data_IF_816901751463
#
_entry.id   IF_816901751463
#
_cell.length_a   1.000
_cell.length_b   1.000
_cell.length_c   1.000
_cell.angle_alpha   90.00
_cell.angle_beta   90.00
_cell.angle_gamma   90.00
#
_symmetry.space_group_name_H-M   'P 1'
#
loop_
_entity.id
_entity.type
_entity.pdbx_description
1 polymer ?
#
# COMPACT_ATOMS: atom_id res chain seq x y z
N UNK A 1 11.96 -2.38 -15.57
CA UNK A 1 10.74 -2.88 -15.26
C UNK A 1 10.07 -1.52 -14.75
N UNK A 2 8.89 -1.35 -15.19
CA UNK A 2 8.10 -0.28 -14.38
C UNK A 2 6.95 -0.18 -12.67
N UNK A 3 7.87 0.63 -12.39
CA UNK A 3 7.37 -0.05 -11.03
C UNK A 3 6.63 0.91 -9.87
N UNK A 4 5.54 0.93 -9.32
CA UNK A 4 5.06 2.34 -8.14
C UNK A 4 5.58 1.29 -6.97
N UNK A 5 6.02 2.95 -6.18
CA UNK A 5 6.33 3.13 -4.63
C UNK A 5 5.19 3.61 -4.14
N UNK A 6 4.96 3.02 -2.85
CA UNK A 6 4.52 3.92 -1.79
C UNK A 6 5.55 4.71 -1.02
N UNK A 7 5.47 5.98 -0.82
CA UNK A 7 6.40 6.86 -0.54
C UNK A 7 6.20 7.64 0.84
N UNK A 8 4.94 7.51 1.21
CA UNK A 8 4.31 8.31 2.42
C UNK A 8 3.12 7.56 2.54
N UNK A 9 2.30 7.22 4.17
CA UNK A 9 1.66 6.96 4.85
C UNK A 9 1.06 7.89 6.22
N UNK A 10 -0.25 8.68 6.37
CA UNK A 10 0.02 9.46 7.09
C UNK A 10 -1.81 8.84 7.62
N UNK A 11 -2.01 8.68 9.21
CA UNK A 11 -3.42 8.01 10.12
C UNK A 11 -3.31 9.25 10.82
N UNK A 12 -4.83 10.14 11.06
CA UNK A 12 -5.13 11.11 11.59
C UNK A 12 -6.44 10.49 11.99
N UNK A 13 -6.59 11.19 13.52
CA UNK A 13 -8.14 11.21 14.40
C UNK A 13 -9.15 10.48 13.53
N UNK A 14 -9.93 9.78 14.02
CA UNK A 14 -11.11 9.43 13.42
C UNK A 14 -12.07 10.50 13.12
N UNK A 15 -12.57 11.07 12.53
CA UNK A 15 -13.76 12.03 12.33
C UNK A 15 -12.97 13.42 11.67
N UNK A 16 -11.57 13.56 11.44
CA UNK A 16 -10.48 14.07 10.94
C UNK A 16 -11.20 14.87 9.22
N UNK A 17 -11.48 16.40 9.29
CA UNK A 17 -11.72 16.48 7.53
C UNK A 17 -10.81 15.82 6.57
N UNK A 18 -11.09 15.64 5.47
CA UNK A 18 -10.65 15.57 4.66
C UNK A 18 -9.37 16.29 3.90
N UNK A 19 -10.02 17.64 4.04
CA UNK A 19 -8.86 18.66 3.68
C UNK A 19 -7.48 18.56 4.61
N UNK A 20 -7.31 18.59 6.20
CA UNK A 20 -6.37 18.55 6.55
C UNK A 20 -5.42 17.21 6.71
N UNK A 21 -6.66 15.92 6.23
CA UNK A 21 -5.90 14.53 6.10
C UNK A 21 -5.17 14.72 4.74
N UNK A 22 -5.30 15.61 3.95
CA UNK A 22 -4.66 15.71 2.37
C UNK A 22 -3.58 16.66 2.83
N UNK A 23 -3.57 17.69 3.30
CA UNK A 23 -2.50 18.83 3.64
C UNK A 23 -1.57 17.88 4.69
N UNK A 24 -2.14 17.48 5.51
CA UNK A 24 -0.72 15.87 6.31
C UNK A 24 0.08 15.20 5.93
N UNK A 25 -0.41 14.37 4.34
CA UNK A 25 0.18 13.79 3.78
C UNK A 25 1.11 14.49 2.96
N UNK A 26 0.45 15.31 2.07
CA UNK A 26 1.68 16.01 1.53
C UNK A 26 2.57 16.88 2.28
N UNK A 27 2.32 16.94 3.34
CA UNK A 27 3.22 17.78 4.36
C UNK A 27 4.13 16.87 4.60
N UNK A 28 4.03 15.79 5.16
CA UNK A 28 4.55 14.19 5.23
C UNK A 28 5.77 13.90 4.29
N UNK A 29 4.93 13.76 3.04
CA UNK A 29 6.29 13.56 1.82
C UNK A 29 6.63 15.22 1.01
N UNK A 30 6.78 16.14 1.60
CA UNK A 30 6.97 16.83 0.77
C UNK A 30 6.60 17.31 -0.49
N UNK A 31 5.43 16.53 -1.07
CA UNK A 31 5.04 16.94 -2.09
C UNK A 31 4.24 17.91 -2.19
N UNK A 32 3.74 18.71 -3.31
CA UNK A 32 3.20 19.74 -3.29
C UNK A 32 1.71 19.15 -3.71
N UNK A 33 0.45 19.82 -3.53
CA UNK A 33 -0.95 19.09 -3.98
C UNK A 33 -0.98 19.42 -5.41
N UNK A 34 -0.21 20.63 -5.88
CA UNK A 34 -0.77 20.89 -7.31
C UNK A 34 0.12 19.49 -8.27
N UNK A 35 0.92 18.49 -7.61
CA UNK A 35 1.87 17.57 -8.17
C UNK A 35 1.33 16.43 -7.96
N UNK A 36 -0.36 16.73 -7.31
CA UNK A 36 -0.46 15.15 -6.81
C UNK A 36 -1.91 14.84 -8.24
N UNK A 37 -1.51 13.99 -9.20
CA UNK A 37 -2.51 13.71 -10.38
C UNK A 37 -3.96 13.06 -10.41
N UNK A 38 -3.62 12.27 -8.73
CA UNK A 38 -4.47 11.66 -8.97
C UNK A 38 -5.27 11.87 -7.34
N UNK A 39 -6.84 11.89 -6.88
CA UNK A 39 -7.04 11.62 -5.53
C UNK A 39 -8.14 11.04 -5.44
N UNK A 40 -7.80 9.03 -4.51
CA UNK A 40 -9.14 8.33 -4.54
C UNK A 40 -9.59 8.75 -2.99
N UNK A 41 -10.58 8.61 -2.83
CA UNK A 41 -11.38 9.12 -1.41
C UNK A 41 -12.61 8.03 -1.55
N UNK A 42 -11.97 7.07 -0.45
CA UNK A 42 -13.29 5.83 0.26
C UNK A 42 -13.88 6.49 1.45
N UNK A 43 -15.21 6.55 1.35
CA UNK A 43 -15.81 6.83 2.64
C UNK A 43 -16.87 5.80 2.39
N UNK A 44 -17.39 6.08 4.38
CA UNK A 44 -18.86 5.22 4.26
C UNK A 44 -19.82 6.08 4.36
N UNK A 45 -20.01 7.27 3.58
CA UNK A 45 -20.81 8.60 3.89
C UNK A 45 -21.52 8.36 2.68
N UNK A 46 -22.95 8.00 2.74
CA UNK A 46 -24.53 8.00 1.98
C UNK A 46 -23.75 8.51 0.44
N UNK A 47 -23.00 10.04 0.30
CA UNK A 47 -22.89 10.49 -0.53
C UNK A 47 -22.00 9.82 -1.84
N UNK A 48 -21.09 9.04 -1.44
CA UNK A 48 -20.21 8.20 -1.74
C UNK A 48 -20.87 7.59 -3.25
N UNK A 49 -22.47 6.97 -2.93
CA UNK A 49 -22.68 6.28 -3.85
C UNK A 49 -23.79 7.20 -5.08
N UNK A 50 -23.59 8.94 -5.25
CA UNK A 50 -23.89 9.44 -6.01
C UNK A 50 -23.51 10.67 -6.24
N UNK A 51 -22.89 11.24 -5.51
CA UNK A 51 -21.08 11.74 -5.74
C UNK A 51 -19.82 11.57 -6.00
N UNK A 52 -19.84 11.51 -7.29
CA UNK A 52 -18.36 10.42 -7.71
C UNK A 52 -17.04 11.21 -7.44
N UNK A 53 -17.58 12.97 -7.71
CA UNK A 53 -16.70 13.77 -7.16
C UNK A 53 -16.46 14.93 -6.57
N UNK A 54 -15.34 15.34 -5.44
CA UNK A 54 -15.46 16.39 -4.77
C UNK A 54 -14.38 17.06 -4.97
N UNK A 55 -14.40 18.50 -5.05
CA UNK A 55 -13.25 19.86 -4.78
C UNK A 55 -12.92 19.74 -3.50
N UNK A 56 -11.82 19.71 -3.39
CA UNK A 56 -10.67 20.08 -2.26
C UNK A 56 -9.56 21.32 -2.66
N UNK A 57 -9.09 21.61 -1.51
CA UNK A 57 -7.97 22.64 -1.49
C UNK A 57 -6.67 21.77 -2.14
N UNK A 58 -6.57 20.45 -2.48
CA UNK A 58 -6.01 19.85 -2.93
C UNK A 58 -6.11 19.37 -4.21
N UNK A 59 -6.99 19.54 -4.95
CA UNK A 59 -7.56 19.58 -6.27
C UNK A 59 -8.99 18.27 -5.86
N UNK A 60 -9.08 18.05 -7.08
CA UNK A 60 -9.91 17.37 -7.49
C UNK A 60 -10.04 15.70 -6.89
N UNK A 61 -10.74 15.36 -6.48
CA UNK A 61 -10.92 14.02 -5.33
C UNK A 61 -12.19 12.90 -6.36
N UNK A 62 -11.75 11.61 -6.66
CA UNK A 62 -12.77 10.83 -7.25
C UNK A 62 -12.96 10.06 -6.13
N UNK A 63 -14.20 10.20 -5.79
CA UNK A 63 -15.04 9.64 -4.40
C UNK A 63 -15.34 7.91 -4.41
N UNK A 64 -15.18 7.03 -3.69
CA UNK A 64 -15.62 6.19 -3.42
C UNK A 64 -16.57 6.03 -2.89
N UNK A 65 -17.25 4.89 -3.03
CA UNK A 65 -18.26 4.13 -1.81
C UNK A 65 -16.98 3.26 -0.27
N UNK A 66 -16.99 2.97 0.40
CA UNK A 66 -16.64 1.68 0.91
C UNK A 66 -17.08 0.70 0.94
N UNK A 67 -17.28 0.08 0.05
CA UNK A 67 -17.51 -1.39 0.01
C UNK A 67 -16.01 -2.64 0.18
N UNK A 68 -16.59 -3.51 0.53
CA UNK A 68 -15.31 -4.49 0.30
C UNK A 68 -14.91 -4.90 -0.59
N UNK A 69 -13.31 -5.16 -0.97
CA UNK A 69 -12.46 -5.37 -1.88
C UNK A 69 -12.52 -4.07 -2.78
N UNK A 70 -13.18 -2.65 -2.65
CA UNK A 70 -12.59 -1.34 -3.54
C UNK A 70 -11.58 -0.98 -3.80
N UNK A 71 -11.30 -0.96 -2.27
CA UNK A 71 -9.73 -0.20 -2.17
C UNK A 71 -8.93 -0.84 -2.76
N UNK A 72 -8.67 -2.21 -2.23
CA UNK A 72 -7.40 -3.45 -3.46
C UNK A 72 -7.73 -2.91 -4.85
N UNK A 73 -8.59 -3.58 -5.34
CA UNK A 73 -9.00 -2.83 -6.90
C UNK A 73 -8.24 -1.20 -7.34
N UNK A 74 -8.67 -1.04 -6.64
CA UNK A 74 -8.27 0.84 -6.73
C UNK A 74 -7.31 0.80 -6.41
N UNK A 75 -6.22 0.28 -5.93
CA UNK A 75 -4.63 0.13 -5.41
C UNK A 75 -3.88 -0.51 -6.53
N UNK A 76 -4.79 -1.64 -6.92
CA UNK A 76 -4.23 -2.32 -8.42
C UNK A 76 -3.85 -1.37 -9.79
N UNK A 77 -5.19 -1.15 -9.58
CA UNK A 77 -5.67 -0.09 -10.50
C UNK A 77 -4.38 1.26 -11.00
N UNK A 78 -4.39 1.88 -9.61
CA UNK A 78 -3.27 2.94 -9.29
C UNK A 78 -2.14 2.69 -9.38
N UNK A 79 -1.71 1.39 -9.11
CA UNK A 79 -0.29 0.74 -9.52
C UNK A 79 -0.02 0.77 -10.89
N UNK A 80 -1.08 0.30 -11.70
CA UNK A 80 -0.78 -0.25 -13.40
C UNK A 80 -0.77 1.12 -14.05
N UNK A 81 -1.69 2.00 -13.41
CA UNK A 81 -1.60 3.81 -14.11
C UNK A 81 -0.28 4.50 -13.67
N UNK A 82 0.51 3.77 -12.57
CA UNK A 82 1.73 4.50 -12.39
C UNK A 82 2.78 3.93 -13.04
N UNK A 83 2.40 2.48 -13.23
CA UNK A 83 3.61 1.74 -14.19
C UNK A 83 3.40 1.95 -15.67
N UNK A 84 2.22 2.35 -15.78
CA UNK A 84 2.06 2.55 -17.57
C UNK A 84 2.88 4.21 -17.42
N UNK A 85 3.00 4.80 -16.41
CA UNK A 85 3.36 6.27 -16.50
C UNK A 85 2.09 7.24 -17.08
N UNK A 86 0.69 6.41 -16.89
CA UNK A 86 -0.41 7.44 -17.45
C UNK A 86 -0.65 8.55 -16.52
N UNK A 87 -0.04 7.91 -14.97
CA UNK A 87 0.17 8.78 -13.97
C UNK A 87 1.38 9.03 -13.21
N UNK A 88 1.93 10.20 -12.22
CA UNK A 88 3.07 10.16 -11.83
C UNK A 88 3.18 9.62 -10.05
N UNK A 89 1.55 10.02 -10.20
CA UNK A 89 1.39 10.48 -8.49
C UNK A 89 0.10 10.01 -7.95
N UNK A 90 -0.21 9.36 -6.89
CA UNK A 90 -1.64 9.34 -6.57
C UNK A 90 -1.84 9.34 -5.14
N UNK A 91 -2.85 9.28 -4.72
CA UNK A 91 -3.24 9.52 -3.59
C UNK A 91 -4.63 8.62 -3.22
N UNK A 92 -4.03 7.43 -2.69
CA UNK A 92 -5.06 7.48 -1.78
C UNK A 92 -5.76 7.04 -0.36
N UNK A 93 -7.08 7.77 -0.04
CA UNK A 93 -7.40 8.41 1.17
C UNK A 93 -8.90 7.38 1.53
N UNK A 94 -8.85 6.87 2.60
CA UNK A 94 -10.16 6.59 3.19
C UNK A 94 -10.22 7.05 4.69
N UNK A 95 -11.10 7.91 4.87
CA UNK A 95 -12.06 8.78 5.29
C UNK A 95 -13.74 7.91 6.06
N UNK A 96 -13.90 7.19 6.72
CA UNK A 96 -14.95 6.50 7.81
C UNK A 96 -14.57 7.05 9.02
N UNK A 97 -15.89 6.39 9.19
CA UNK A 97 -16.04 6.34 11.07
C UNK A 97 -15.37 5.46 12.00
N UNK A 98 -14.40 5.29 10.96
CA UNK A 98 -13.27 3.93 11.89
C UNK A 98 -11.95 4.41 11.72
N UNK A 99 -11.82 4.77 10.48
CA UNK A 99 -10.06 5.31 9.87
C UNK A 99 -9.87 6.52 8.90
N UNK A 100 -9.30 7.34 9.49
CA UNK A 100 -9.04 8.99 8.62
C UNK A 100 -7.30 8.61 8.28
N UNK A 101 -7.18 7.86 6.78
CA UNK A 101 -5.97 7.87 6.87
C UNK A 101 -5.65 7.85 5.29
N UNK A 102 -4.78 8.05 4.73
CA UNK A 102 -4.36 7.86 3.35
C UNK A 102 -2.34 7.86 3.16
N UNK A 103 -2.42 6.97 1.82
CA UNK A 103 -1.25 7.01 1.38
C UNK A 103 -1.15 7.25 0.02
N UNK A 104 0.40 7.85 -0.40
CA UNK A 104 1.05 8.61 -1.23
C UNK A 104 1.90 7.57 -1.75
N UNK A 105 1.55 7.72 -3.19
CA UNK A 105 2.13 6.55 -4.71
C UNK A 105 2.53 7.19 -5.52
N UNK A 106 3.79 7.23 -5.80
CA UNK A 106 4.38 7.26 -6.94
C UNK A 106 4.88 6.49 -7.92
N UNK A 107 5.61 6.94 -9.15
CA UNK A 107 6.06 5.85 -10.34
C UNK A 107 7.61 6.60 -10.32
N UNK A 108 8.42 5.67 -10.82
CA UNK A 108 9.99 6.37 -10.51
C UNK A 108 10.24 7.91 -11.16
N UNK A 109 9.50 8.12 -12.10
CA UNK A 109 9.37 9.23 -13.00
C UNK A 109 9.26 10.72 -11.82
N UNK A 110 8.05 10.40 -10.82
CA UNK A 110 7.85 11.01 -10.01
C UNK A 110 8.64 11.08 -8.71
N UNK A 111 8.90 9.94 -8.22
CA UNK A 111 10.23 10.02 -7.02
C UNK A 111 11.01 11.19 -7.98
N UNK A 112 11.79 10.80 -8.84
CA UNK A 112 12.91 11.47 -9.12
C UNK A 112 12.91 13.20 -9.46
N UNK A 113 11.58 13.51 -10.34
CA UNK A 113 11.13 15.06 -10.52
C UNK A 113 10.53 15.62 -9.39
N UNK A 114 10.14 14.97 -8.36
CA UNK A 114 9.92 15.37 -7.26
C UNK A 114 10.51 15.45 -5.90
N UNK A 115 11.78 14.46 -6.11
CA UNK A 115 12.43 14.39 -5.16
C UNK A 115 11.80 13.74 -3.68
N UNK A 116 10.91 12.68 -3.99
CA UNK A 116 10.38 12.37 -3.13
C UNK A 116 11.22 10.93 -2.64
N UNK A 117 11.16 10.49 -1.58
CA UNK A 117 12.03 9.32 -0.76
C UNK A 117 10.74 7.90 -0.85
N UNK A 118 11.12 7.05 -1.87
CA UNK A 118 10.28 5.11 -1.60
C UNK A 118 10.55 5.60 -0.25
N UNK A 119 9.54 4.60 0.35
CA UNK A 119 9.84 3.86 1.35
C UNK A 119 9.45 2.29 1.09
N UNK A 120 8.71 1.39 0.14
CA UNK A 120 9.14 0.62 -0.27
C UNK A 120 8.16 0.27 -1.96
N UNK A 121 8.81 -0.40 -2.80
CA UNK A 121 8.62 -0.82 -3.77
C UNK A 121 7.29 -1.66 -4.02
N UNK A 122 5.71 -1.67 -4.42
CA UNK A 122 5.03 -2.61 -4.98
C UNK A 122 5.12 -3.37 -5.96
N UNK A 123 5.26 -5.04 -5.24
CA UNK A 123 5.65 -5.66 -6.63
C UNK A 123 4.81 -7.30 -6.27
N UNK A 124 5.25 -7.88 -7.17
CA UNK A 124 4.10 -9.09 -7.29
C UNK A 124 2.81 -8.99 -6.79
N UNK A 125 1.82 -8.98 -7.76
CA UNK A 125 0.38 -8.32 -7.42
C UNK A 125 -0.09 -9.11 -8.22
N UNK A 126 -1.13 -9.63 -7.53
CA UNK A 126 -2.00 -11.05 -8.10
C UNK A 126 -3.44 -10.96 -7.02
N UNK A 127 -3.88 -11.57 -7.84
CA UNK A 127 -5.78 -11.96 -7.57
C UNK A 127 -5.67 -13.14 -8.16
N UNK A 128 -6.86 -13.86 -6.62
CA UNK A 128 -7.63 -14.83 -6.66
C UNK A 128 -8.95 -15.32 -6.34
N UNK A 129 -9.50 -15.34 -7.61
CA UNK A 129 -11.20 -15.03 -7.44
C UNK A 129 -11.71 -16.38 -6.42
N UNK A 130 -11.17 -17.68 -6.61
CA UNK A 130 -11.57 -18.62 -5.84
C UNK A 130 -10.67 -18.51 -4.25
N UNK A 131 -9.98 -17.03 -3.63
CA UNK A 131 -9.44 -17.22 -2.44
C UNK A 131 -7.76 -17.78 -1.90
N UNK A 132 -7.11 -17.50 -1.56
CA UNK A 132 -6.03 -18.24 -1.46
C UNK A 132 -5.73 -19.39 -0.25
N UNK A 133 -5.83 -20.65 -0.93
CA UNK A 133 -5.68 -21.89 -0.10
C UNK A 133 -4.55 -22.31 0.49
N UNK A 134 -3.16 -21.65 0.56
CA UNK A 134 -2.49 -21.75 1.12
C UNK A 134 -1.46 -20.39 1.08
N UNK A 135 -1.64 -19.83 2.03
CA UNK A 135 -1.13 -18.31 2.64
C UNK A 135 0.35 -18.44 2.61
N UNK A 136 1.15 -19.69 3.14
CA UNK A 136 2.26 -19.36 3.35
C UNK A 136 3.23 -20.04 1.51
N UNK A 137 2.09 -20.38 0.98
CA UNK A 137 3.44 -21.22 -0.06
C UNK A 137 2.37 -19.98 -1.10
N UNK A 138 1.38 -19.17 -1.08
CA UNK A 138 0.70 -18.28 -2.20
C UNK A 138 2.42 -17.03 -1.72
N UNK A 139 2.61 -16.58 -0.30
CA UNK A 139 3.74 -15.49 -0.05
C UNK A 139 5.14 -15.60 -0.25
N UNK A 140 5.42 -17.18 -0.38
CA UNK A 140 6.94 -17.59 -0.97
C UNK A 140 6.92 -17.59 -2.59
N UNK A 141 5.73 -17.89 -3.05
CA UNK A 141 5.85 -18.25 -4.40
C UNK A 141 5.83 -16.23 -4.57
N UNK A 142 4.88 -15.15 -4.27
CA UNK A 142 4.91 -13.99 -4.34
C UNK A 142 6.10 -13.16 -4.14
N UNK A 143 6.55 -13.45 -3.01
CA UNK A 143 8.49 -13.14 -2.59
C UNK A 143 9.51 -13.59 -3.69
N UNK A 144 9.32 -14.90 -4.31
CA UNK A 144 10.03 -15.16 -5.71
C UNK A 144 9.91 -14.66 -6.64
N UNK A 145 8.58 -13.69 -6.94
CA UNK A 145 8.69 -13.29 -8.47
C UNK A 145 8.96 -11.56 -8.23
N UNK A 146 9.86 -11.37 -6.96
CA UNK A 146 10.38 -9.76 -6.96
C UNK A 146 11.64 -10.29 -7.02
N UNK A 147 12.55 -9.95 -8.20
CA UNK A 147 14.08 -9.38 -8.81
C UNK A 147 14.41 -9.48 -7.57
N UNK A 148 15.89 -10.56 -7.38
CA UNK A 148 16.88 -10.16 -6.62
C UNK A 148 17.08 -8.71 -6.76
N UNK A 149 18.04 -8.10 -5.68
CA UNK A 149 18.78 -6.63 -5.54
C UNK A 149 19.87 -6.94 -6.08
N UNK A 150 19.83 -6.27 -7.18
CA UNK A 150 21.46 -6.53 -8.45
C UNK A 150 22.65 -5.88 -6.92
N UNK A 151 23.04 -6.83 -6.23
CA UNK A 151 23.94 -6.01 -5.55
C UNK A 151 25.52 -5.78 -7.30
N UNK A 152 25.43 -4.46 -6.92
CA UNK A 152 26.62 -3.96 -7.95
C UNK A 152 28.13 -4.32 -6.84
N UNK A 153 28.49 -4.96 -7.68
CA UNK A 153 30.21 -5.94 -7.58
C UNK A 153 31.11 -4.35 -7.53
N UNK A 154 31.18 -3.36 -6.61
CA UNK A 154 31.87 -2.45 -6.80
C UNK A 154 32.29 -2.01 -5.34
N UNK A 155 31.91 -2.19 -4.41
CA UNK A 155 31.46 -1.90 -2.96
C UNK A 155 32.06 -2.12 -2.04
N UNK A 156 33.35 -2.42 -1.49
CA UNK A 156 33.95 -3.22 -0.68
C UNK A 156 33.60 -2.23 0.68
N UNK A 157 32.33 -1.83 0.91
CA UNK A 157 31.86 -1.07 2.21
C UNK A 157 30.49 -2.61 2.56
N UNK A 158 30.71 -2.85 3.61
CA UNK A 158 29.58 -3.54 4.44
C UNK A 158 28.61 -4.21 3.36
N UNK A 159 28.84 -5.38 2.62
CA UNK A 159 27.68 -6.39 2.29
C UNK A 159 26.41 -5.66 3.04
N UNK A 160 25.12 -5.27 2.91
CA UNK A 160 23.91 -5.57 3.45
C UNK A 160 23.47 -6.82 3.39
N UNK A 161 24.44 -8.34 4.39
CA UNK A 161 23.91 -9.98 4.66
C UNK A 161 22.60 -9.19 4.81
N UNK A 162 21.60 -9.53 3.27
CA UNK A 162 19.77 -9.92 3.87
C UNK A 162 20.29 -11.54 4.76
N UNK A 163 20.34 -11.30 5.96
CA UNK A 163 20.12 -12.67 6.70
C UNK A 163 19.26 -13.62 5.98
N UNK A 164 19.52 -15.04 5.51
CA UNK A 164 18.26 -15.51 4.98
C UNK A 164 17.82 -16.17 6.36
N UNK A 165 17.97 -16.10 7.29
CA UNK A 165 17.31 -16.08 8.75
C UNK A 165 15.77 -15.87 9.00
N UNK A 166 16.37 -14.33 8.41
CA UNK A 166 14.96 -13.42 8.83
C UNK A 166 13.83 -13.69 8.43
N UNK A 167 12.82 -14.11 8.57
CA UNK A 167 10.63 -14.04 8.24
C UNK A 167 10.83 -13.07 7.25
N UNK A 168 10.05 -13.13 6.52
CA UNK A 168 9.58 -11.96 5.75
C UNK A 168 8.52 -11.18 6.90
N UNK A 169 7.90 -10.12 6.55
CA UNK A 169 6.73 -9.89 7.51
C UNK A 169 5.65 -9.67 6.37
N UNK A 170 4.62 -10.45 7.74
CA UNK A 170 3.05 -10.55 6.45
C UNK A 170 2.33 -9.43 7.30
N UNK A 171 1.79 -9.27 6.73
CA UNK A 171 0.16 -8.08 6.89
C UNK A 171 -0.92 -8.79 6.32
N UNK A 172 -1.95 -8.96 6.96
CA UNK A 172 -3.06 -9.59 6.58
C UNK A 172 -4.73 -8.61 7.16
N UNK A 173 -5.04 -8.41 5.89
CA UNK A 173 -6.32 -7.40 6.05
C UNK A 173 -7.17 -8.83 5.81
N UNK A 174 -8.36 -8.30 6.76
CA UNK A 174 -9.31 -9.36 7.32
C UNK A 174 -10.35 -8.78 8.01
N UNK A 175 -11.18 -8.96 8.24
CA UNK A 175 -12.76 -8.50 8.93
C UNK A 175 -12.52 -9.23 10.20
N UNK A 176 -12.20 -10.38 9.92
CA UNK A 176 -11.73 -11.19 10.81
C UNK A 176 -10.34 -11.92 11.60
N UNK A 177 -9.61 -11.85 12.64
CA UNK A 177 -8.61 -12.12 12.69
C UNK A 177 -8.65 -13.86 12.58
N UNK A 178 -7.65 -14.39 11.52
CA UNK A 178 -7.52 -15.48 11.22
C UNK A 178 -7.08 -16.12 12.26
N UNK A 179 -7.14 -17.58 12.87
CA UNK A 179 -7.60 -18.26 13.87
C UNK A 179 -6.23 -19.31 14.61
N UNK A 180 -5.85 -19.54 13.09
CA UNK A 180 -4.28 -20.31 13.40
C UNK A 180 -3.49 -19.84 11.97
N UNK A 181 -2.13 -19.06 12.11
CA UNK A 181 -0.91 -19.25 10.91
C UNK A 181 0.13 -19.41 11.70
N UNK A 182 0.87 -20.50 10.75
CA UNK A 182 2.08 -20.40 11.25
C UNK A 182 3.03 -19.46 10.26
N UNK A 183 2.94 -18.58 11.16
CA UNK A 183 4.21 -17.25 11.04
C UNK A 183 4.56 -17.08 12.58
N UNK A 184 5.66 -16.07 12.31
CA UNK A 184 6.26 -15.40 13.65
C UNK A 184 5.27 -14.35 14.36
N UNK A 185 4.87 -14.05 15.25
CA UNK A 185 3.71 -13.35 15.89
C UNK A 185 4.52 -11.78 16.12
N UNK A 186 6.19 -11.87 16.08
CA UNK A 186 6.86 -10.49 16.21
C UNK A 186 6.77 -10.10 14.39
N UNK A 187 6.49 -10.77 13.46
CA UNK A 187 6.57 -10.44 12.23
C UNK A 187 4.96 -10.62 11.18
N UNK A 188 3.95 -10.47 12.05
CA UNK A 188 2.99 -10.73 11.86
C UNK A 188 1.76 -9.19 12.28
N UNK A 189 1.40 -8.42 11.07
CA UNK A 189 0.33 -7.45 11.30
C UNK A 189 -1.14 -7.88 10.74
N UNK A 190 -1.89 -7.32 11.51
CA UNK A 190 -2.97 -7.54 11.25
C UNK A 190 -3.86 -6.03 11.13
N UNK A 191 -4.67 -5.93 10.05
CA UNK A 191 -5.76 -5.16 9.71
C UNK A 191 -6.80 -5.24 9.39
N UNK A 192 -8.09 -4.38 9.50
CA UNK A 192 -9.33 -4.42 9.39
C UNK A 192 -9.28 -3.38 7.72
N UNK A 193 -8.39 -2.49 7.14
CA UNK A 193 -8.29 -1.67 6.41
C UNK A 193 -7.00 -1.95 5.40
N UNK A 194 -6.83 -1.64 4.32
CA UNK A 194 -6.11 -1.80 3.36
C UNK A 194 -4.91 -0.72 3.96
N UNK A 195 -5.55 0.14 3.68
CA UNK A 195 -4.52 1.43 4.02
C UNK A 195 -3.71 1.66 4.89
N UNK A 196 -4.13 1.05 6.38
CA UNK A 196 -3.26 1.41 7.98
C UNK A 196 -2.68 -0.14 7.52
N UNK A 197 -3.11 -1.16 7.43
CA UNK A 197 -2.29 -2.39 7.36
C UNK A 197 -0.93 -2.18 6.24
N UNK A 198 -1.21 -1.36 4.77
CA UNK A 198 0.12 -1.20 4.15
C UNK A 198 1.37 -0.53 4.91
N UNK A 199 0.72 0.58 5.07
CA UNK A 199 1.49 1.36 5.95
C UNK A 199 2.18 0.88 7.08
N UNK A 200 1.60 0.56 7.86
CA UNK A 200 2.49 -0.62 9.26
C UNK A 200 3.09 -1.48 8.40
N UNK A 201 2.85 -2.18 7.11
CA UNK A 201 3.86 -3.26 6.94
C UNK A 201 5.12 -2.47 6.08
N UNK A 202 4.80 -1.14 5.58
CA UNK A 202 6.18 -0.45 5.10
C UNK A 202 6.79 0.41 6.31
N UNK A 203 6.50 0.71 7.46
CA UNK A 203 7.06 0.91 8.56
C UNK A 203 7.87 -0.27 9.43
N UNK A 204 7.10 -1.24 9.22
CA UNK A 204 7.65 -2.38 9.75
C UNK A 204 9.06 -2.98 9.02
N UNK A 205 8.67 -2.69 7.69
CA UNK A 205 10.79 -3.23 7.14
C UNK A 205 11.24 -2.21 6.97
N UNK A 206 10.97 -0.97 7.01
CA UNK A 206 11.89 0.19 7.17
C UNK A 206 12.74 0.05 8.18
N UNK A 207 12.14 -0.32 9.63
CA UNK A 207 12.56 0.04 10.52
C UNK A 207 13.81 -1.57 10.46
N UNK A 208 13.44 -2.60 10.02
CA UNK A 208 14.29 -3.86 10.28
C UNK A 208 15.26 -3.89 9.15
N UNK A 209 14.88 -3.17 7.84
CA UNK A 209 15.68 -2.76 6.90
C UNK A 209 16.48 -4.24 6.28
N UNK A 210 16.55 -4.97 6.74
CA UNK A 210 16.52 -6.57 6.02
C UNK A 210 15.55 -7.58 5.96
N UNK A 211 14.10 -7.13 5.80
CA UNK A 211 13.26 -8.04 5.67
C UNK A 211 11.81 -7.30 4.94
N UNK A 212 11.70 -8.15 3.00
CA UNK A 212 11.00 -8.13 3.18
C UNK A 212 9.53 -8.60 2.91
N UNK A 213 8.42 -7.86 2.60
CA UNK A 213 6.86 -8.40 3.30
C UNK A 213 5.80 -8.43 2.30
N UNK A 214 5.02 -8.96 2.45
CA UNK A 214 3.28 -9.57 1.99
C UNK A 214 2.62 -8.98 2.72
N UNK A 215 1.60 -8.30 1.51
CA UNK A 215 0.44 -7.97 2.05
C UNK A 215 -0.93 -8.74 1.55
N UNK A 216 -1.73 -9.61 2.32
CA UNK A 216 -2.52 -10.33 2.03
C UNK A 216 -3.85 -9.43 2.24
N UNK A 217 -4.79 -9.72 1.59
CA UNK A 217 -6.49 -9.32 1.59
C UNK A 217 -6.91 -10.57 1.48
N UNK A 218 -7.48 -11.05 2.83
CA UNK A 218 -8.59 -12.80 3.26
C UNK A 218 -9.81 -11.88 3.45
N UNK A 219 -10.78 -12.33 2.92
CA UNK A 219 -12.28 -11.92 3.24
C UNK A 219 -13.29 -13.15 2.71
N UNK A 220 -13.61 -13.89 3.90
CA UNK A 220 -14.44 -14.91 3.34
C UNK A 220 -15.78 -14.65 2.56
N UNK A 221 -16.37 -13.71 2.81
CA UNK A 221 -17.20 -12.94 2.07
C UNK A 221 -17.03 -12.23 0.65
N UNK A 222 -15.88 -12.12 0.37
CA UNK A 222 -15.35 -11.27 -0.59
C UNK A 222 -15.48 -12.22 -2.06
N UNK A 223 -15.28 -11.77 -3.48
CA UNK A 223 -15.21 -12.56 -4.58
C UNK A 223 -14.01 -13.10 -4.93
N UNK A 224 -13.34 -12.46 -4.34
CA UNK A 224 -11.23 -12.85 -4.58
C UNK A 224 -10.22 -12.20 -3.86
N UNK A 225 -9.77 -13.34 -3.21
CA UNK A 225 -8.56 -12.30 -2.29
C UNK A 225 -7.36 -12.05 -2.81
N UNK A 226 -7.01 -11.22 -2.37
CA UNK A 226 -5.58 -10.48 -3.26
C UNK A 226 -4.22 -10.68 -1.90
N UNK A 227 -3.16 -10.35 -3.16
CA UNK A 227 -1.95 -10.37 -2.37
C UNK A 227 -0.62 -9.47 -3.27
N UNK A 228 0.20 -8.37 -2.32
CA UNK A 228 1.15 -7.44 -2.90
C UNK A 228 2.33 -7.66 -2.00
N UNK A 229 3.18 -8.32 -3.03
CA UNK A 229 4.32 -8.39 -2.37
C UNK A 229 5.43 -7.19 -2.62
N UNK A 230 6.19 -6.33 -1.20
CA UNK A 230 6.94 -5.64 -1.23
C UNK A 230 8.55 -5.81 -0.59
N UNK A 231 9.19 -6.06 -2.14
CA UNK A 231 10.61 -6.01 -2.08
C UNK A 231 11.74 -5.28 -0.58
N UNK A 232 12.63 -5.92 -0.69
CA UNK A 232 14.05 -4.91 -0.02
C UNK A 232 13.95 -4.43 -0.45
#
# INVERSE_FOLDING_TARGET
MSEAYLISGVQQPTGSGLDDLLKAICGQSSIRPDRVNEIHLFSDTASALFQRRLTTSSGIVIHWPLIPFLPVNVLFSACRALESGDISTCILAENSGKFSCAVLLANPNGVGRFNLTPLVQLAGRFTYPGGIPDLKATADMALQTVPPVEVYAGSELDEPRVNPNVHPWLSIHSPAKPVSLNWPADRLIYSTSILPGLMMLAIAMNKTKAASGVWISLAENEPAAALVALPL
#
